data_IF_195211148937
#
_entry.id   IF_195211148937
#
_cell.length_a   1.000
_cell.length_b   1.000
_cell.length_c   1.000
_cell.angle_alpha   90.00
_cell.angle_beta   90.00
_cell.angle_gamma   90.00
#
_symmetry.space_group_name_H-M   'P 1'
#
loop_
_entity.id
_entity.type
_entity.pdbx_description
1 polymer ?
#
# COMPACT_ATOMS: atom_id res chain seq x y z
N UNK A 1 -62.02 -35.50 -29.21
CA UNK A 1 -62.09 -34.66 -27.75
C UNK A 1 -60.33 -34.52 -28.18
N UNK A 2 -59.99 -33.43 -27.39
CA UNK A 2 -58.69 -32.93 -27.55
C UNK A 2 -58.10 -32.86 -26.09
N UNK A 3 -56.83 -33.62 -25.53
CA UNK A 3 -56.45 -33.74 -24.29
C UNK A 3 -55.03 -33.19 -24.33
N UNK A 4 -55.06 -31.76 -23.60
CA UNK A 4 -54.03 -31.24 -23.45
C UNK A 4 -53.45 -31.44 -22.49
N UNK A 5 -51.92 -32.03 -22.28
CA UNK A 5 -51.51 -31.98 -21.14
C UNK A 5 -50.15 -30.86 -20.83
N UNK A 6 -50.94 -29.90 -19.73
CA UNK A 6 -49.44 -29.28 -18.89
C UNK A 6 -48.71 -29.88 -18.18
N UNK A 7 -47.10 -29.79 -19.09
CA UNK A 7 -45.96 -29.79 -18.43
C UNK A 7 -45.36 -28.81 -17.63
N UNK A 8 -45.56 -28.66 -16.33
CA UNK A 8 -45.01 -27.64 -15.96
C UNK A 8 -44.04 -28.00 -15.37
N UNK A 9 -42.81 -26.86 -16.18
CA UNK A 9 -41.49 -27.16 -16.05
C UNK A 9 -41.33 -25.81 -14.96
N UNK A 10 -40.44 -26.42 -13.53
CA UNK A 10 -39.56 -25.51 -12.77
C UNK A 10 -38.54 -25.41 -12.99
N UNK A 11 -38.36 -24.01 -13.43
CA UNK A 11 -37.11 -23.30 -13.38
C UNK A 11 -36.76 -23.29 -11.85
N UNK A 12 -35.75 -24.30 -11.43
CA UNK A 12 -34.80 -23.30 -10.07
C UNK A 12 -34.01 -22.89 -10.59
N UNK A 13 -33.73 -21.67 -10.59
CA UNK A 13 -32.91 -20.47 -11.20
C UNK A 13 -31.92 -20.18 -9.66
N UNK A 14 -30.49 -21.01 -10.18
CA UNK A 14 -29.74 -20.83 -8.90
C UNK A 14 -28.93 -19.37 -9.01
N UNK A 15 -29.52 -18.90 -8.15
CA UNK A 15 -28.85 -17.49 -8.11
C UNK A 15 -27.53 -18.00 -7.55
N UNK A 16 -26.47 -17.67 -8.60
CA UNK A 16 -25.28 -17.58 -8.23
C UNK A 16 -24.78 -16.47 -7.65
N UNK A 17 -25.06 -16.13 -6.25
CA UNK A 17 -24.36 -14.89 -4.97
C UNK A 17 -23.12 -15.10 -5.14
N UNK A 18 -22.69 -13.65 -5.98
CA UNK A 18 -20.80 -13.95 -5.96
C UNK A 18 -20.19 -13.81 -4.56
N UNK A 19 -19.56 -14.93 -4.21
CA UNK A 19 -19.08 -15.05 -3.36
C UNK A 19 -17.52 -13.56 -3.51
N UNK A 20 -18.57 -12.98 -2.40
CA UNK A 20 -17.20 -11.40 -1.83
C UNK A 20 -15.76 -12.27 -1.93
N UNK A 21 -14.22 -12.01 -2.60
CA UNK A 21 -13.21 -12.52 -1.75
C UNK A 21 -12.89 -12.52 -0.20
N UNK A 22 -12.29 -13.60 0.34
CA UNK A 22 -11.63 -13.31 1.79
C UNK A 22 -11.66 -12.06 2.41
N UNK A 23 -11.50 -11.50 3.00
CA UNK A 23 -11.33 -10.60 3.76
C UNK A 23 -9.49 -10.47 4.42
N UNK A 24 -8.74 -10.09 3.35
CA UNK A 24 -7.01 -10.10 3.44
C UNK A 24 -6.77 -9.76 5.01
N UNK A 25 -6.07 -10.67 5.32
CA UNK A 25 -5.22 -10.48 7.03
C UNK A 25 -3.54 -10.41 7.03
N UNK A 26 -3.44 -10.59 6.13
CA UNK A 26 -2.00 -10.24 5.76
C UNK A 26 -1.33 -8.86 5.30
N UNK A 27 -0.19 -8.49 5.42
CA UNK A 27 0.61 -7.14 5.28
C UNK A 27 2.05 -7.45 4.44
N UNK A 28 2.16 -6.50 3.96
CA UNK A 28 3.46 -6.79 3.21
C UNK A 28 4.20 -5.36 3.59
N UNK A 29 5.66 -5.47 4.26
CA UNK A 29 6.39 -4.24 4.18
C UNK A 29 7.67 -5.45 3.26
N UNK A 30 8.23 -4.13 2.48
CA UNK A 30 9.62 -3.92 1.92
C UNK A 30 10.21 -2.64 1.19
N UNK A 31 11.76 -3.29 2.14
CA UNK A 31 12.83 -1.84 1.73
C UNK A 31 13.96 -2.34 1.69
N UNK A 32 14.15 -1.33 0.59
CA UNK A 32 15.62 -1.32 -0.34
C UNK A 32 16.34 -0.86 0.60
N UNK A 33 17.45 -1.70 1.03
CA UNK A 33 18.50 -1.27 2.15
C UNK A 33 20.16 -0.80 0.72
N UNK A 34 20.66 -1.76 0.00
CA UNK A 34 21.61 -1.60 -0.76
C UNK A 34 21.89 -0.21 -1.48
N UNK A 35 21.12 0.30 -2.25
CA UNK A 35 20.62 1.58 -2.93
C UNK A 35 20.64 2.39 -2.21
N UNK A 36 20.69 2.84 -0.41
CA UNK A 36 20.96 3.93 0.64
C UNK A 36 21.99 3.46 1.33
N UNK A 37 22.81 2.74 1.01
CA UNK A 37 24.10 2.47 1.90
C UNK A 37 25.29 2.28 0.58
N UNK A 38 26.61 2.23 1.43
CA UNK A 38 28.19 1.85 0.41
C UNK A 38 27.55 0.36 -0.49
N UNK A 39 28.49 0.28 -1.21
CA UNK A 39 28.92 1.60 -2.60
C UNK A 39 28.38 2.28 -3.32
N UNK A 40 27.07 2.19 -2.73
CA UNK A 40 26.27 3.08 -3.98
C UNK A 40 25.78 4.30 -2.99
N UNK A 41 26.38 4.36 -2.16
CA UNK A 41 26.36 5.89 -1.43
C UNK A 41 27.57 6.18 -0.78
N UNK A 42 27.88 7.52 -0.63
CA UNK A 42 29.16 7.70 0.18
C UNK A 42 29.00 7.14 1.63
N UNK A 43 27.89 6.78 2.35
CA UNK A 43 27.88 6.43 3.88
C UNK A 43 27.18 5.17 4.46
N UNK A 44 27.10 4.63 5.14
CA UNK A 44 26.10 3.62 5.59
C UNK A 44 24.61 3.88 6.51
N UNK A 45 23.95 3.60 6.11
CA UNK A 45 22.50 3.84 7.00
C UNK A 45 21.80 2.75 7.47
N UNK A 46 21.18 2.88 8.77
CA UNK A 46 20.08 1.94 8.73
C UNK A 46 19.09 2.72 9.00
N UNK A 47 18.35 3.38 8.13
CA UNK A 47 17.38 3.88 8.33
C UNK A 47 16.16 3.46 7.56
N UNK A 48 16.67 2.68 6.77
CA UNK A 48 16.08 1.64 5.38
C UNK A 48 15.20 0.97 6.45
N UNK A 49 15.91 -0.09 7.37
CA UNK A 49 15.80 -1.16 8.32
C UNK A 49 15.21 -0.57 8.98
N UNK A 50 15.26 0.43 10.18
CA UNK A 50 14.74 1.48 11.13
C UNK A 50 12.81 1.72 10.79
N UNK A 51 13.15 1.91 9.65
CA UNK A 51 11.55 2.19 8.71
C UNK A 51 10.79 1.26 8.64
N UNK A 52 11.42 0.14 7.83
CA UNK A 52 10.72 -1.14 7.88
C UNK A 52 9.90 -1.86 9.03
N UNK A 53 11.28 -1.79 9.99
CA UNK A 53 11.02 -2.27 11.81
C UNK A 53 9.75 -1.82 12.26
N UNK A 54 9.73 -0.09 11.63
CA UNK A 54 8.69 0.76 12.67
C UNK A 54 7.39 0.48 11.94
N UNK A 55 7.37 0.21 10.34
CA UNK A 55 6.35 -0.01 9.85
C UNK A 55 5.70 -1.92 10.14
N UNK A 56 6.09 -2.61 10.45
CA UNK A 56 6.20 -4.17 10.86
C UNK A 56 5.59 -4.09 12.10
N UNK A 57 5.99 -2.99 12.84
CA UNK A 57 5.70 -3.06 14.77
C UNK A 57 4.13 -2.29 14.55
N UNK A 58 4.29 -1.01 13.84
CA UNK A 58 2.97 -0.95 13.61
C UNK A 58 1.97 -1.41 12.96
N UNK A 59 1.90 -2.09 12.00
CA UNK A 59 1.17 -3.34 11.02
C UNK A 59 0.65 -4.35 12.15
N UNK A 60 1.49 -5.09 12.53
CA UNK A 60 1.38 -6.18 13.99
C UNK A 60 0.36 -5.64 15.21
N UNK A 61 0.49 -4.19 15.46
CA UNK A 61 -0.08 -3.23 16.84
C UNK A 61 -1.19 -3.40 16.17
N UNK A 62 -1.71 -3.12 14.87
CA UNK A 62 -3.50 -2.78 14.56
C UNK A 62 -3.51 -4.01 13.77
N UNK A 63 -3.23 -5.14 14.13
CA UNK A 63 -3.58 -6.63 13.78
C UNK A 63 -3.27 -7.42 12.71
N UNK A 64 -2.09 -7.22 11.82
CA UNK A 64 -1.61 -7.52 10.66
C UNK A 64 -0.94 -8.73 10.61
N UNK A 65 -0.84 -9.41 9.86
CA UNK A 65 -0.20 -10.38 9.62
C UNK A 65 1.03 -10.28 8.73
N UNK A 66 1.96 -9.71 9.29
CA UNK A 66 3.17 -9.12 8.42
C UNK A 66 4.37 -10.14 8.44
N UNK A 67 4.34 -10.01 6.81
CA UNK A 67 5.45 -10.64 6.21
C UNK A 67 6.32 -9.27 5.73
N UNK A 68 7.65 -9.53 5.29
CA UNK A 68 8.51 -8.90 5.37
C UNK A 68 9.83 -9.33 4.62
N UNK A 69 10.25 -8.44 3.81
CA UNK A 69 11.72 -8.84 2.77
C UNK A 69 12.57 -7.29 2.43
N UNK A 70 13.44 -7.49 2.95
CA UNK A 70 14.34 -6.04 3.49
C UNK A 70 15.80 -6.48 3.22
N UNK A 71 16.55 -5.08 2.33
CA UNK A 71 17.96 -5.83 1.38
C UNK A 71 17.87 -7.04 0.75
N UNK A 72 18.51 -8.02 0.00
CA UNK A 72 18.27 -8.51 -0.81
C UNK A 72 17.73 -9.66 -0.77
N UNK A 73 16.37 -9.86 0.21
CA UNK A 73 15.17 -10.51 -0.12
C UNK A 73 14.10 -9.65 -0.36
N UNK A 74 14.35 -8.18 -0.76
CA UNK A 74 13.49 -7.39 -1.54
C UNK A 74 13.86 -7.65 -3.21
N UNK A 75 13.39 -9.11 -3.75
CA UNK A 75 13.61 -8.53 -5.10
C UNK A 75 12.11 -8.71 -5.67
N UNK A 76 11.69 -8.88 -7.21
CA UNK A 76 10.30 -8.86 -8.20
C UNK A 76 9.74 -9.26 -7.34
N UNK A 77 10.42 -11.13 -7.46
CA UNK A 77 9.22 -12.25 -7.60
C UNK A 77 8.73 -12.58 -6.61
N UNK A 78 9.83 -12.15 -5.24
CA UNK A 78 9.07 -11.97 -3.54
C UNK A 78 8.00 -11.11 -3.14
N UNK A 79 8.10 -9.60 -3.94
CA UNK A 79 7.84 -8.48 -3.84
C UNK A 79 6.04 -8.58 -4.49
N UNK A 80 5.80 -9.48 -5.12
CA UNK A 80 4.52 -9.45 -6.25
C UNK A 80 4.04 -10.84 -5.55
N UNK A 81 4.76 -11.60 -4.74
CA UNK A 81 3.87 -13.16 -4.39
C UNK A 81 3.43 -12.26 -2.79
N UNK A 82 4.31 -11.37 -2.43
CA UNK A 82 3.84 -10.93 -1.01
C UNK A 82 2.70 -9.39 -1.16
N UNK A 83 2.42 -9.03 -2.35
CA UNK A 83 1.62 -7.76 -2.44
C UNK A 83 0.25 -8.52 -2.96
N UNK A 84 0.46 -9.78 -3.72
CA UNK A 84 -0.93 -10.29 -3.96
C UNK A 84 -2.07 -10.32 -2.77
N UNK A 85 -1.45 -11.06 -1.99
CA UNK A 85 -2.67 -11.32 -0.80
C UNK A 85 -2.50 -10.61 0.17
N UNK A 86 -1.44 -9.23 -0.09
CA UNK A 86 -1.69 -8.13 1.28
C UNK A 86 -2.82 -7.20 1.19
N UNK A 87 -3.60 -7.17 2.26
CA UNK A 87 -4.61 -5.80 2.64
C UNK A 87 -4.26 -4.55 2.96
N UNK A 88 -2.56 -5.02 3.63
CA UNK A 88 -1.82 -3.74 3.85
C UNK A 88 -0.62 -3.67 3.14
N UNK A 89 0.39 -2.36 3.12
CA UNK A 89 1.17 -2.61 2.82
C UNK A 89 2.33 -1.74 2.57
N UNK A 90 3.47 -1.67 2.84
CA UNK A 90 5.07 -0.52 3.48
C UNK A 90 6.03 -1.01 2.22
N UNK A 91 6.07 0.54 1.09
CA UNK A 91 7.04 0.22 0.63
C UNK A 91 8.13 1.54 0.83
N UNK A 92 9.42 0.92 1.56
CA UNK A 92 10.51 1.65 1.00
C UNK A 92 11.52 1.64 0.01
N UNK A 93 11.40 2.89 -0.94
CA UNK A 93 12.55 2.30 -2.21
C UNK A 93 13.19 3.79 -2.57
N UNK A 94 13.81 3.71 -3.95
CA UNK A 94 13.27 4.49 -5.12
C UNK A 94 12.38 4.32 -5.41
N UNK A 95 11.56 5.22 -5.92
CA UNK A 95 10.21 4.99 -6.63
C UNK A 95 10.57 6.40 -7.79
N UNK A 96 9.46 5.85 -8.79
CA UNK A 96 9.63 6.92 -10.34
C UNK A 96 8.27 6.74 -11.08
N UNK A 97 8.19 7.75 -12.18
CA UNK A 97 7.33 7.18 -12.99
C UNK A 97 8.19 6.44 -14.37
N UNK A 98 7.83 5.38 -15.06
CA UNK A 98 8.89 4.10 -14.99
C UNK A 98 8.17 3.82 -16.79
N UNK A 99 8.51 3.25 -17.01
CA UNK A 99 7.70 3.08 -18.93
C UNK A 99 7.72 1.50 -18.80
N UNK A 100 6.57 1.28 -18.87
CA UNK A 100 6.25 -0.52 -18.91
C UNK A 100 6.74 -0.62 -19.68
N UNK A 101 7.39 -1.81 -20.06
CA UNK A 101 7.62 -2.43 -20.90
C UNK A 101 7.07 -3.47 -22.41
N UNK A 102 5.99 -4.06 -21.83
CA UNK A 102 4.89 -4.73 -22.03
C UNK A 102 4.13 -3.67 -23.36
N UNK A 103 4.36 -2.32 -22.93
CA UNK A 103 3.00 -1.51 -23.49
C UNK A 103 3.33 -0.22 -24.02
N UNK A 104 4.96 0.04 -23.82
CA UNK A 104 5.56 1.62 -23.91
C UNK A 104 4.96 2.66 -23.21
N UNK A 105 3.72 2.38 -22.16
CA UNK A 105 3.03 3.30 -21.72
C UNK A 105 3.85 3.76 -20.66
N UNK A 106 3.91 5.01 -19.61
CA UNK A 106 4.22 5.68 -19.20
C UNK A 106 3.50 4.80 -17.41
N UNK A 107 3.90 4.08 -16.62
CA UNK A 107 3.53 4.02 -15.38
C UNK A 107 4.13 4.19 -14.12
N UNK A 108 4.00 3.61 -13.10
CA UNK A 108 4.65 3.87 -11.71
C UNK A 108 4.93 2.58 -10.95
N UNK A 109 5.70 2.77 -10.05
CA UNK A 109 6.53 1.79 -9.38
C UNK A 109 8.00 1.99 -8.42
N UNK A 110 8.17 1.03 -8.32
CA UNK A 110 9.53 1.14 -7.07
C UNK A 110 10.54 0.00 -7.81
N UNK A 111 12.06 0.66 -7.56
CA UNK A 111 12.94 0.04 -7.68
C UNK A 111 12.99 -1.57 -6.60
N UNK A 112 13.36 -2.42 -6.82
CA UNK A 112 13.77 -3.44 -5.31
C UNK A 112 15.08 -3.88 -4.90
N UNK A 113 14.84 -4.17 -4.26
CA UNK A 113 16.63 -4.34 -3.66
C UNK A 113 17.86 -4.63 -4.59
N UNK A 114 18.02 -6.02 -5.03
CA UNK A 114 18.19 -6.67 -6.11
C UNK A 114 19.75 -6.83 -6.17
N UNK A 115 20.62 -6.25 -4.43
CA UNK A 115 22.06 -6.37 -4.30
C UNK A 115 22.00 -4.97 -4.87
N UNK A 116 21.80 -4.48 -5.92
CA UNK A 116 22.46 -3.20 -6.52
C UNK A 116 21.97 -1.83 -6.28
N UNK A 117 23.17 -1.24 -7.01
CA UNK A 117 23.10 0.82 -6.27
C UNK A 117 22.11 1.18 -7.90
N UNK A 118 22.35 0.73 -9.00
CA UNK A 118 21.43 1.24 -10.19
C UNK A 118 21.08 0.00 -11.25
N UNK A 119 19.85 0.51 -12.04
CA UNK A 119 19.15 -0.17 -12.77
C UNK A 119 18.84 -1.61 -11.74
N UNK A 120 18.18 -1.88 -10.80
CA UNK A 120 17.68 -2.91 -10.06
C UNK A 120 16.22 -2.97 -10.96
N UNK A 121 15.43 -4.15 -10.85
CA UNK A 121 14.75 -5.08 -11.52
C UNK A 121 13.13 -3.54 -10.49
N UNK A 122 12.66 -3.48 -11.07
CA UNK A 122 11.16 -2.80 -10.76
C UNK A 122 10.21 -3.57 -10.77
N UNK A 123 9.15 -3.17 -9.82
CA UNK A 123 7.44 -3.65 -9.72
C UNK A 123 7.26 -2.37 -9.96
N UNK A 124 6.45 -2.74 -11.03
CA UNK A 124 5.22 -1.68 -11.74
C UNK A 124 4.34 -1.75 -11.62
N UNK A 125 3.20 -0.97 -11.48
CA UNK A 125 1.29 -0.89 -11.41
C UNK A 125 0.48 -1.83 -12.42
N UNK A 126 1.05 -2.31 -13.48
CA UNK A 126 1.03 -3.39 -14.75
C UNK A 126 0.52 -4.52 -13.95
N UNK A 127 1.99 -5.14 -13.24
CA UNK A 127 2.31 -5.83 -12.74
C UNK A 127 1.78 -6.54 -11.30
N UNK A 128 1.85 -5.80 -10.60
CA UNK A 128 0.42 -5.47 -9.02
C UNK A 128 -1.05 -5.80 -9.64
N UNK A 129 -1.48 -5.52 -10.41
CA UNK A 129 -2.71 -5.07 -11.44
C UNK A 129 -2.73 -6.75 -11.19
N UNK A 130 -1.75 -7.37 -12.57
CA UNK A 130 -1.52 -8.91 -13.10
C UNK A 130 -1.60 -10.05 -12.11
N UNK A 131 -0.54 -9.44 -10.85
CA UNK A 131 -0.60 -10.61 -9.43
C UNK A 131 -2.04 -10.60 -8.36
N UNK A 132 -2.61 -9.06 -8.44
CA UNK A 132 -3.23 -8.94 -7.49
C UNK A 132 -4.97 -9.20 -8.22
N UNK A 133 -4.92 -9.69 -9.59
CA UNK A 133 -6.25 -9.96 -10.06
C UNK A 133 -8.01 -9.34 -9.46
N UNK A 134 -8.71 -9.82 -9.26
CA UNK A 134 -9.79 -9.11 -8.79
C UNK A 134 -10.07 -9.51 -7.28
N UNK A 135 -8.79 -9.17 -6.64
CA UNK A 135 -8.86 -9.21 -5.24
C UNK A 135 -9.46 -7.57 -4.52
N UNK A 136 -9.54 -8.09 -3.32
CA UNK A 136 -10.34 -6.78 -2.34
C UNK A 136 -9.31 -5.33 -2.53
N UNK A 137 -9.62 -4.36 -2.42
CA UNK A 137 -9.06 -3.16 -2.40
C UNK A 137 -7.70 -3.45 -0.84
N UNK A 138 -6.72 -2.74 -1.52
CA UNK A 138 -5.57 -2.27 -0.28
C UNK A 138 -6.43 -1.58 0.83
N UNK A 139 -6.45 -1.72 2.25
CA UNK A 139 -6.87 -0.79 3.55
C UNK A 139 -5.89 0.12 3.78
N UNK A 140 -4.58 -0.11 3.79
CA UNK A 140 -3.38 1.03 3.64
C UNK A 140 -2.50 0.42 2.77
N UNK A 141 -1.77 1.10 2.07
CA UNK A 141 -0.56 1.82 1.18
C UNK A 141 0.45 2.72 2.18
N UNK A 142 1.42 2.19 1.81
CA UNK A 142 2.35 3.81 2.43
C UNK A 142 3.56 3.36 1.88
N UNK A 143 3.63 4.31 0.45
CA UNK A 143 4.58 4.11 -0.18
C UNK A 143 5.94 5.20 -0.40
N UNK A 144 6.47 4.71 0.67
CA UNK A 144 7.61 5.67 0.62
C UNK A 144 9.36 5.74 -0.25
N UNK A 145 8.71 6.54 -1.11
CA UNK A 145 9.07 6.23 -2.28
C UNK A 145 9.03 7.88 -2.92
N UNK A 146 10.49 8.24 -3.79
CA UNK A 146 9.68 9.75 -4.86
C UNK A 146 8.47 9.34 -6.04
N UNK A 147 8.29 10.05 -6.34
CA UNK A 147 7.26 10.59 -7.38
C UNK A 147 6.08 10.07 -7.03
N UNK A 148 5.65 8.61 -6.29
CA UNK A 148 4.50 8.05 -6.12
C UNK A 148 3.47 8.24 -5.44
N UNK A 149 3.61 9.85 -4.77
CA UNK A 149 2.54 10.40 -4.14
C UNK A 149 1.86 11.69 -5.40
N UNK A 150 2.11 11.57 -6.47
CA UNK A 150 1.57 12.31 -7.43
C UNK A 150 0.35 11.71 -8.15
N UNK A 151 -0.68 12.77 -8.42
CA UNK A 151 -1.68 12.44 -9.12
C UNK A 151 -1.60 12.16 -10.73
N UNK A 152 -0.59 11.79 -11.15
CA UNK A 152 0.16 11.38 -12.36
C UNK A 152 0.28 9.27 -11.91
N UNK A 153 0.38 9.42 -10.78
CA UNK A 153 0.82 7.93 -10.04
C UNK A 153 -0.22 7.06 -10.43
N UNK A 154 0.63 5.25 -10.54
CA UNK A 154 -0.44 4.22 -11.46
C UNK A 154 -0.59 4.14 -10.14
N UNK A 155 0.29 3.74 -8.78
CA UNK A 155 -0.24 3.00 -8.05
C UNK A 155 -1.22 3.04 -7.27
N UNK A 156 -1.90 4.04 -6.80
CA UNK A 156 -2.93 3.64 -6.25
C UNK A 156 -3.97 2.93 -6.69
N UNK A 157 -4.12 3.14 -7.75
CA UNK A 157 -5.41 2.00 -8.91
C UNK A 157 -4.75 0.90 -8.79
N UNK A 158 -3.49 0.38 -8.64
CA UNK A 158 -2.95 -0.77 -9.09
C UNK A 158 -3.56 -1.20 -7.32
N UNK A 159 -3.15 -0.64 -6.41
CA UNK A 159 -3.38 -1.40 -4.78
C UNK A 159 -5.25 -1.08 -4.98
N UNK A 160 -6.30 -0.88 -6.00
CA UNK A 160 -7.50 -0.56 -5.86
C UNK A 160 -8.16 0.71 -5.08
N UNK A 161 -7.14 1.54 -4.75
CA UNK A 161 -7.62 2.83 -4.48
C UNK A 161 -7.25 3.78 -4.98
N UNK A 162 -9.13 4.74 -5.22
CA UNK A 162 -9.25 5.72 -5.61
C UNK A 162 -8.29 6.98 -5.38
N UNK A 163 -7.74 7.75 -6.36
CA UNK A 163 -7.37 8.96 -6.31
C UNK A 163 -8.21 9.85 -6.06
N UNK A 164 -9.20 10.05 -4.69
CA UNK A 164 -10.02 10.75 -4.19
C UNK A 164 -9.77 10.70 -2.18
N UNK A 165 -9.81 11.85 -2.36
CA UNK A 165 -10.09 12.49 -0.93
C UNK A 165 -11.43 12.72 -0.06
N UNK A 166 -12.00 11.88 0.54
CA UNK A 166 -12.93 12.14 1.41
C UNK A 166 -12.44 12.79 2.51
N UNK A 167 -13.35 13.73 3.24
CA UNK A 167 -12.88 14.82 4.06
C UNK A 167 -12.95 14.11 5.51
N UNK A 168 -13.11 15.09 6.89
CA UNK A 168 -13.04 14.37 7.78
C UNK A 168 -14.83 14.91 8.12
N UNK A 169 -15.53 13.66 8.87
CA UNK A 169 -16.81 12.94 8.90
C UNK A 169 -17.38 13.20 7.42
N UNK A 170 -17.18 12.46 6.47
CA UNK A 170 -17.22 12.50 4.95
C UNK A 170 -16.62 10.73 4.70
N UNK A 171 -18.52 9.97 4.91
CA UNK A 171 -18.29 8.90 4.40
C UNK A 171 -17.43 8.43 3.25
N UNK A 172 -16.39 7.51 3.69
CA UNK A 172 -15.32 7.44 2.19
C UNK A 172 -14.86 6.16 2.36
N UNK A 173 -14.07 5.91 1.19
CA UNK A 173 -13.35 4.49 0.93
C UNK A 173 -12.83 4.11 1.90
N UNK A 174 -12.86 2.63 2.36
CA UNK A 174 -12.63 1.52 3.42
C UNK A 174 -10.40 1.78 2.81
N UNK A 175 -9.95 2.60 2.67
CA UNK A 175 -8.86 2.77 2.00
C UNK A 175 -7.67 3.97 2.32
N UNK A 176 -7.03 4.05 2.53
CA UNK A 176 -5.47 5.33 2.30
C UNK A 176 -4.46 4.90 1.93
N UNK A 177 -3.93 6.16 1.12
CA UNK A 177 -3.09 5.69 0.16
C UNK A 177 -1.84 6.66 0.89
N UNK A 178 -0.87 6.65 1.22
CA UNK A 178 0.36 7.15 1.54
C UNK A 178 1.42 7.69 0.42
N UNK A 179 1.92 8.67 -0.06
CA UNK A 179 3.21 8.68 -0.87
C UNK A 179 3.37 9.83 -1.17
N UNK A 180 5.17 9.86 -2.07
CA UNK A 180 5.81 11.74 -1.85
C UNK A 180 5.79 12.03 -3.13
N UNK A 181 5.32 13.64 -3.45
CA UNK A 181 5.65 13.98 -4.51
C UNK A 181 6.51 14.68 -5.16
N UNK A 182 7.17 14.21 -6.11
CA UNK A 182 8.80 14.46 -6.49
C UNK A 182 9.81 13.77 -5.44
N UNK A 183 11.11 14.37 -5.65
CA UNK A 183 11.87 14.18 -4.50
C UNK A 183 11.35 13.88 -2.89
N UNK A 184 11.59 12.30 -2.53
CA UNK A 184 12.14 12.59 -1.11
C UNK A 184 12.94 12.22 -0.24
N UNK A 185 13.34 12.49 0.21
CA UNK A 185 14.50 12.11 1.09
C UNK A 185 15.13 11.41 2.25
N UNK A 186 15.38 10.11 2.60
CA UNK A 186 15.37 9.63 3.27
C UNK A 186 14.94 9.86 4.79
N UNK A 187 16.05 10.95 5.18
CA UNK A 187 15.84 11.40 6.56
C UNK A 187 14.65 12.36 6.59
N UNK A 188 14.02 13.20 5.91
CA UNK A 188 12.48 13.59 6.21
C UNK A 188 11.52 12.90 6.32
N UNK A 189 11.23 11.84 5.17
CA UNK A 189 10.32 10.39 5.33
C UNK A 189 10.81 9.65 6.31
N UNK A 190 12.04 9.45 7.23
CA UNK A 190 11.73 8.60 8.38
C UNK A 190 11.54 9.55 9.67
N UNK A 191 11.72 10.84 9.26
CA UNK A 191 10.95 12.05 10.49
C UNK A 191 9.42 11.72 10.35
N UNK A 192 8.76 12.05 9.34
CA UNK A 192 7.31 12.43 8.90
C UNK A 192 6.81 10.65 9.29
N UNK A 193 7.50 9.37 8.71
CA UNK A 193 6.57 8.33 9.29
C UNK A 193 7.01 7.60 10.84
N UNK A 194 7.95 7.93 10.86
CA UNK A 194 7.98 7.78 12.82
C UNK A 194 6.90 8.53 13.47
N UNK A 195 6.40 9.65 13.13
CA UNK A 195 5.35 10.44 13.53
C UNK A 195 3.99 9.53 13.28
N UNK A 196 3.76 9.45 11.97
CA UNK A 196 2.97 8.69 11.60
C UNK A 196 2.46 7.97 12.34
N UNK A 197 3.19 6.62 11.80
CA UNK A 197 2.84 5.22 12.46
C UNK A 197 3.17 5.29 14.11
N UNK A 198 3.34 6.11 14.74
CA UNK A 198 3.18 6.55 16.13
C UNK A 198 1.48 7.32 16.68
N UNK A 199 1.53 7.94 16.11
CA UNK A 199 0.02 8.33 15.87
C UNK A 199 -1.69 7.23 15.54
N UNK A 200 -0.58 6.32 14.25
CA UNK A 200 -2.03 5.47 13.72
C UNK A 200 -1.59 4.38 14.72
N UNK A 201 -0.83 3.96 15.73
CA UNK A 201 -0.29 2.88 16.47
C UNK A 201 -1.38 3.50 17.91
N UNK A 202 -1.34 4.94 18.36
CA UNK A 202 -1.95 5.25 19.28
C UNK A 202 -3.66 5.81 19.18
N UNK A 203 -4.19 5.12 18.65
CA UNK A 203 -5.42 4.76 17.98
C UNK A 203 -5.84 6.54 16.54
N UNK A 204 -5.04 6.76 16.17
CA UNK A 204 -5.23 8.02 15.20
C UNK A 204 -6.13 7.58 14.23
N UNK A 205 -7.14 8.13 13.07
CA UNK A 205 -7.29 7.82 11.93
C UNK A 205 -6.22 7.86 11.24
N UNK A 206 -5.94 7.60 10.35
CA UNK A 206 -5.01 7.55 8.98
C UNK A 206 -4.92 9.53 8.60
N UNK A 207 -5.90 9.65 8.40
CA UNK A 207 -5.76 11.12 7.88
C UNK A 207 -5.25 12.27 8.78
N UNK A 208 -5.93 11.30 10.78
CA UNK A 208 -5.17 12.26 11.51
C UNK A 208 -3.73 12.24 11.99
N UNK A 209 -3.37 10.93 12.25
CA UNK A 209 -1.63 10.77 12.01
C UNK A 209 -1.22 11.18 10.76
N UNK A 210 -1.67 11.37 9.43
CA UNK A 210 -0.90 12.69 8.53
C UNK A 210 -0.43 13.68 9.09
N UNK A 211 -1.54 14.64 9.54
CA UNK A 211 -1.99 15.91 9.48
C UNK A 211 -0.41 16.42 11.09
N UNK A 212 -1.19 15.47 11.45
CA UNK A 212 0.00 15.08 13.53
C UNK A 212 1.78 14.91 12.70
N UNK A 213 1.71 14.27 11.47
CA UNK A 213 3.45 13.02 10.85
C UNK A 213 3.56 14.97 10.46
N UNK A 214 2.72 15.55 10.22
CA UNK A 214 3.11 16.59 9.32
C UNK A 214 4.07 18.35 9.99
N UNK A 215 3.26 18.03 11.20
CA UNK A 215 3.76 18.88 12.65
C UNK A 215 5.15 18.19 13.24
N UNK A 216 5.86 17.46 12.84
CA UNK A 216 6.94 16.90 13.36
C UNK A 216 8.45 17.54 12.35
N UNK A 217 8.14 18.66 12.14
CA UNK A 217 9.46 19.38 11.25
C UNK A 217 9.30 18.80 9.76
N UNK A 218 8.14 18.66 9.14
CA UNK A 218 8.24 18.96 8.12
C UNK A 218 8.59 20.23 6.75
N UNK A 219 9.83 20.34 6.32
CA UNK A 219 9.95 20.74 5.21
C UNK A 219 10.11 20.37 4.01
N UNK A 220 8.87 21.15 3.20
CA UNK A 220 8.27 20.95 1.89
C UNK A 220 9.29 20.93 0.38
N UNK A 221 10.57 21.25 1.25
CA UNK A 221 11.95 21.18 -0.03
C UNK A 221 12.03 20.12 0.43
N UNK A 222 11.98 19.34 1.47
CA UNK A 222 12.83 17.58 1.80
C UNK A 222 11.66 16.24 1.68
N UNK A 223 10.62 16.52 1.35
CA UNK A 223 9.25 15.83 1.68
C UNK A 223 8.18 16.68 1.51
N UNK A 224 7.59 16.18 0.19
CA UNK A 224 5.98 15.98 0.04
C UNK A 224 4.85 15.39 0.03
N UNK A 225 4.65 14.92 1.17
CA UNK A 225 3.50 13.96 1.21
C UNK A 225 2.45 14.33 0.85
N UNK A 226 1.64 13.12 0.25
CA UNK A 226 -0.02 13.26 -0.63
C UNK A 226 -0.19 12.22 0.35
N UNK A 227 -1.59 11.86 -0.09
CA UNK A 227 -2.58 10.80 0.38
C UNK A 227 -3.61 11.24 -0.55
N UNK A 228 -4.57 9.86 -0.55
CA UNK A 228 -6.31 9.62 -1.02
C UNK A 228 -6.69 8.30 -0.01
N UNK A 229 -7.92 8.48 -0.34
CA UNK A 229 -8.76 7.99 0.67
C UNK A 229 -9.67 8.45 1.51
N UNK A 230 -9.96 7.52 2.34
CA UNK A 230 -10.26 8.62 3.61
C UNK A 230 -9.58 8.83 4.89
N UNK A 231 -9.77 9.92 5.23
CA UNK A 231 -9.34 10.55 6.08
C UNK A 231 -9.13 10.01 8.03
N UNK A 232 -10.59 9.99 7.99
CA UNK A 232 -11.44 8.69 9.08
C UNK A 232 -10.85 7.48 9.05
N UNK A 233 -10.29 6.71 8.35
CA UNK A 233 -9.54 5.66 8.21
C UNK A 233 -8.79 5.43 9.78
N UNK A 234 -9.48 3.81 9.98
CA UNK A 234 -8.93 3.19 11.22
C UNK A 234 -8.26 2.24 10.15
N UNK A 235 -6.76 1.83 10.03
CA UNK A 235 -6.50 1.22 9.40
C UNK A 235 -6.31 -0.27 9.92
N UNK A 236 -7.01 -1.08 10.69
CA UNK A 236 -7.15 -2.51 11.38
C UNK A 236 -7.43 -3.63 10.92
N UNK A 237 -6.63 -4.43 10.68
CA UNK A 237 -6.85 -5.51 9.98
C UNK A 237 -8.29 -6.07 10.43
N UNK A 238 -8.78 -6.99 9.67
CA UNK A 238 -9.84 -7.63 9.74
C UNK A 238 -10.25 -8.04 10.81
N UNK A 239 -9.68 -9.02 11.11
CA UNK A 239 -9.62 -9.73 12.69
C UNK A 239 -9.66 -8.96 14.30
N UNK A 240 -8.82 -8.17 14.12
CA UNK A 240 -9.05 -6.78 14.93
C UNK A 240 -10.53 -5.68 14.92
N UNK A 241 -11.02 -5.86 13.98
CA UNK A 241 -12.60 -4.61 13.51
C UNK A 241 -13.30 -5.34 14.87
N UNK A 242 -13.85 -6.39 14.89
CA UNK A 242 -14.90 -7.13 16.36
C UNK A 242 -14.47 -6.93 17.72
N UNK A 243 -13.35 -6.03 17.83
CA UNK A 243 -12.83 -5.42 19.41
C UNK A 243 -13.12 -4.45 19.34
N UNK A 244 -13.07 -3.24 18.35
CA UNK A 244 -13.26 -1.91 18.00
C UNK A 244 -14.74 -1.15 18.54
N UNK A 245 -15.92 -2.39 18.10
CA UNK A 245 -17.15 -2.00 17.99
C UNK A 245 -17.94 -1.69 18.76
N UNK A 246 -17.65 -1.07 19.90
CA UNK A 246 -18.30 -0.66 21.26
C UNK A 246 -18.14 1.05 21.65
N UNK A 247 -18.17 2.00 21.14
CA UNK A 247 -18.54 3.37 21.45
C UNK A 247 -19.02 4.13 20.17
#
# INVERSE_FOLDING_TARGET
>A
MFGALLSAATLAGSIAIPLLPPPQTGAAVLANVTAFNRPCVGFTSTTPQRLAATATAALRALGWDVASAVGPSFDSANSLRMIAPAGAIYVHSHGDHYVDPATGKRSSGFRVDGAMCANAPKVIAPQIVAQRGATTPIVLAVVSTCHNGERSSKLPAAFGIAMRKAAPGVSGPRSFYLGYVGISWVRAAARFERAFWREVRDGSSAGGAFERALLAGFDPIDLLPEWWGSYDLYPLAPSARGVASHD
#
